data_IF_109112739155
#
_entry.id   IF_109112739155
#
_cell.length_a   1.000
_cell.length_b   1.000
_cell.length_c   1.000
_cell.angle_alpha   90.00
_cell.angle_beta   90.00
_cell.angle_gamma   90.00
#
_symmetry.space_group_name_H-M   'P 1'
#
loop_
_entity.id
_entity.type
_entity.pdbx_description
1 polymer ?
#
# COMPACT_ATOMS: atom_id res chain seq x y z
N UNK A 1 -3.01 -11.92 26.44
CA UNK A 1 -2.61 -11.86 24.72
C UNK A 1 -0.79 -11.06 24.96
N UNK A 2 0.00 -12.12 24.53
CA UNK A 2 1.54 -12.10 23.92
C UNK A 2 1.66 -12.14 22.76
N UNK A 3 2.64 -10.94 21.86
CA UNK A 3 2.88 -11.43 20.45
C UNK A 3 4.09 -12.41 20.31
N UNK A 4 4.04 -13.42 19.37
CA UNK A 4 4.91 -14.55 19.55
C UNK A 4 5.25 -14.17 17.82
N UNK A 5 7.08 -13.92 17.27
CA UNK A 5 7.19 -13.70 16.15
C UNK A 5 7.74 -15.00 15.82
N UNK A 6 8.32 -16.03 14.53
CA UNK A 6 8.57 -17.04 14.46
C UNK A 6 9.20 -16.94 13.23
N UNK A 7 10.20 -17.07 13.03
CA UNK A 7 10.90 -17.01 11.50
C UNK A 7 10.32 -17.90 11.03
N UNK A 8 10.60 -17.65 9.76
CA UNK A 8 10.02 -18.40 8.57
C UNK A 8 10.65 -20.17 8.42
N UNK A 9 10.61 -21.22 9.04
CA UNK A 9 10.70 -22.45 7.57
C UNK A 9 9.48 -22.79 6.77
N UNK A 10 9.68 -22.61 5.31
CA UNK A 10 8.68 -23.20 4.54
C UNK A 10 8.42 -24.28 4.19
N UNK A 11 7.36 -25.14 4.40
CA UNK A 11 7.21 -26.10 3.13
C UNK A 11 5.85 -26.88 2.84
N UNK A 12 5.30 -26.80 1.62
CA UNK A 12 4.40 -27.73 0.72
C UNK A 12 3.40 -28.40 2.10
N UNK A 13 2.32 -27.74 2.11
CA UNK A 13 0.62 -28.33 2.10
C UNK A 13 -0.36 -27.55 1.35
N UNK A 14 -1.15 -28.21 0.19
CA UNK A 14 -1.83 -27.15 -0.86
C UNK A 14 -3.08 -27.19 -0.14
N UNK A 15 -3.64 -26.66 0.74
CA UNK A 15 -4.55 -26.15 1.40
C UNK A 15 -5.21 -24.70 1.11
N UNK A 16 -5.89 -24.51 -0.05
CA UNK A 16 -6.10 -22.78 -0.32
C UNK A 16 -7.03 -22.61 1.16
N UNK A 17 -6.93 -21.21 2.08
CA UNK A 17 -8.16 -20.67 2.41
C UNK A 17 -7.32 -19.05 2.21
N UNK A 18 -8.95 -18.28 1.82
CA UNK A 18 -9.29 -17.26 1.37
C UNK A 18 -8.97 -15.83 2.36
N UNK A 19 -8.13 -16.13 3.84
CA UNK A 19 -7.96 -15.08 4.60
C UNK A 19 -7.26 -14.48 4.43
N UNK A 20 -7.31 -13.11 4.80
CA UNK A 20 -6.25 -12.26 5.12
C UNK A 20 -5.81 -12.35 6.68
N UNK A 21 -5.03 -13.39 7.21
CA UNK A 21 -4.65 -13.44 8.61
C UNK A 21 -2.59 -12.87 8.96
N UNK A 22 -2.62 -11.61 9.47
CA UNK A 22 -1.58 -11.32 9.92
C UNK A 22 -0.68 -12.16 10.50
N UNK A 23 0.47 -12.50 10.15
CA UNK A 23 1.38 -12.95 10.86
C UNK A 23 2.34 -12.73 12.32
N UNK A 24 1.44 -12.66 13.40
CA UNK A 24 1.46 -13.05 14.67
C UNK A 24 0.67 -13.62 15.19
N UNK A 25 1.05 -14.84 15.72
CA UNK A 25 0.23 -15.70 16.73
C UNK A 25 -0.21 -15.20 18.39
N UNK A 26 -1.38 -14.77 18.59
CA UNK A 26 -1.47 -14.51 19.99
C UNK A 26 -1.94 -15.21 20.85
N UNK A 27 -0.63 -15.50 22.13
CA UNK A 27 -0.62 -16.53 23.17
C UNK A 27 -1.47 -15.90 24.33
N UNK A 28 -1.96 -16.57 25.14
CA UNK A 28 -3.04 -16.38 26.81
C UNK A 28 -1.48 -16.23 27.43
N UNK A 29 -2.08 -15.24 28.78
CA UNK A 29 -0.74 -14.50 29.22
C UNK A 29 -0.65 -15.85 30.20
N UNK A 30 0.82 -16.15 30.48
CA UNK A 30 1.37 -17.04 31.40
C UNK A 30 1.19 -18.45 30.75
N UNK A 31 1.36 -18.55 29.24
CA UNK A 31 1.62 -19.98 28.80
C UNK A 31 2.79 -19.76 27.99
N UNK A 32 3.54 -18.67 28.28
CA UNK A 32 4.96 -18.11 27.90
C UNK A 32 6.46 -19.21 27.62
N UNK A 33 6.35 -19.78 29.19
CA UNK A 33 6.79 -20.93 29.67
C UNK A 33 7.06 -22.46 28.43
N UNK A 34 6.55 -22.29 27.34
CA UNK A 34 6.17 -23.37 26.78
C UNK A 34 7.53 -23.15 25.86
N UNK A 35 7.68 -22.24 25.70
CA UNK A 35 8.87 -21.63 24.25
C UNK A 35 9.72 -20.87 24.92
N UNK A 36 9.88 -20.81 26.41
CA UNK A 36 11.44 -20.65 26.48
C UNK A 36 12.54 -20.63 26.22
N UNK A 37 12.42 -22.48 25.64
CA UNK A 37 13.71 -23.33 25.69
C UNK A 37 14.16 -23.18 24.04
N UNK A 38 13.23 -23.06 23.26
CA UNK A 38 12.97 -22.94 21.64
C UNK A 38 13.68 -21.40 21.14
N UNK A 39 15.24 -21.90 20.05
CA UNK A 39 16.22 -20.63 19.84
C UNK A 39 15.73 -19.13 18.61
N UNK A 40 14.72 -20.09 18.73
CA UNK A 40 14.08 -19.18 17.32
C UNK A 40 12.89 -18.52 17.78
N UNK A 41 12.55 -18.57 19.07
CA UNK A 41 11.32 -17.97 19.82
C UNK A 41 11.63 -16.30 20.77
N UNK A 42 11.52 -15.51 20.65
CA UNK A 42 12.00 -14.42 21.92
C UNK A 42 10.42 -13.79 22.22
N UNK A 43 10.55 -13.63 23.67
CA UNK A 43 8.86 -13.50 24.29
C UNK A 43 9.06 -11.78 24.70
N UNK A 44 8.62 -10.99 23.90
CA UNK A 44 8.79 -9.54 24.23
C UNK A 44 7.56 -9.75 25.25
N UNK A 45 8.14 -8.82 26.97
CA UNK A 45 7.04 -8.92 27.97
C UNK A 45 6.06 -7.34 27.60
N UNK A 46 4.60 -7.76 28.20
CA UNK A 46 3.34 -6.69 27.68
C UNK A 46 3.72 -4.95 28.42
N UNK A 47 3.26 -4.30 27.34
CA UNK A 47 2.78 -3.07 27.61
C UNK A 47 3.81 -1.84 27.95
N UNK A 48 4.76 -1.37 26.95
CA UNK A 48 5.05 -0.08 27.30
C UNK A 48 4.39 1.11 26.39
N UNK A 49 3.60 0.80 26.32
CA UNK A 49 2.73 2.06 25.41
C UNK A 49 2.93 2.13 23.99
N UNK A 50 2.52 1.23 23.08
CA UNK A 50 3.33 1.59 21.28
C UNK A 50 2.50 2.88 21.15
N UNK A 51 2.75 3.67 21.21
CA UNK A 51 2.07 5.07 20.98
C UNK A 51 2.12 4.72 19.21
N UNK A 52 1.20 4.55 18.64
CA UNK A 52 0.95 4.68 17.09
C UNK A 52 1.41 5.72 16.68
N UNK A 53 3.10 6.58 16.01
CA UNK A 53 3.28 7.56 15.97
C UNK A 53 1.80 8.06 14.62
N UNK A 54 1.35 8.67 14.83
CA UNK A 54 0.24 8.99 14.16
C UNK A 54 0.85 10.58 13.81
N UNK A 55 1.41 10.64 12.37
CA UNK A 55 1.77 11.89 11.95
C UNK A 55 0.92 12.70 11.69
N UNK A 56 1.10 13.68 12.32
CA UNK A 56 -0.15 14.45 12.31
C UNK A 56 -0.23 15.34 10.60
N UNK A 57 1.15 15.18 9.89
CA UNK A 57 1.21 15.66 8.73
C UNK A 57 1.54 14.99 7.72
N UNK A 58 0.45 14.55 6.70
CA UNK A 58 -0.08 13.75 5.38
C UNK A 58 0.04 14.46 4.28
N UNK A 59 1.52 13.74 3.42
CA UNK A 59 1.27 13.96 2.07
C UNK A 59 0.23 13.11 1.03
N UNK A 60 -0.96 14.06 0.80
CA UNK A 60 -1.90 13.37 -0.16
C UNK A 60 -2.19 14.13 -1.34
N UNK A 61 -3.13 13.42 -2.44
CA UNK A 61 -3.37 14.09 -3.15
C UNK A 61 -4.79 14.88 -2.95
N UNK A 62 -5.01 16.12 -3.24
CA UNK A 62 -6.08 17.06 -2.86
C UNK A 62 -6.70 16.94 -4.60
N UNK A 63 -7.76 16.54 -4.69
CA UNK A 63 -8.17 17.30 -6.17
C UNK A 63 -8.94 18.57 -6.33
N UNK A 64 -8.58 18.99 -7.38
CA UNK A 64 -8.77 20.05 -7.81
C UNK A 64 -9.72 20.08 -9.30
N UNK A 65 -9.49 20.87 -10.39
CA UNK A 65 -10.42 21.52 -11.32
C UNK A 65 -11.41 21.37 -11.19
N UNK A 66 -12.40 20.93 -12.65
CA UNK A 66 -13.87 20.76 -12.74
C UNK A 66 -14.31 19.29 -13.00
N UNK A 67 -15.98 19.80 -13.11
CA UNK A 67 -16.66 18.46 -13.42
C UNK A 67 -16.05 17.86 -14.59
N UNK A 68 -16.33 16.63 -14.47
CA UNK A 68 -15.26 15.46 -15.34
C UNK A 68 -13.85 15.65 -15.93
N UNK A 69 -13.06 16.82 -15.32
CA UNK A 69 -11.88 17.34 -15.21
C UNK A 69 -10.84 16.92 -14.07
N UNK A 70 -10.80 16.15 -13.29
CA UNK A 70 -10.33 16.00 -12.10
C UNK A 70 -8.67 16.46 -12.80
N UNK A 71 -7.98 17.18 -12.03
CA UNK A 71 -6.62 17.58 -11.63
C UNK A 71 -6.56 17.46 -9.95
N UNK A 72 -5.19 16.91 -10.28
CA UNK A 72 -4.53 16.81 -8.78
C UNK A 72 -3.22 17.73 -8.10
N UNK A 73 -3.52 18.22 -6.85
CA UNK A 73 -2.65 18.30 -6.19
C UNK A 73 -1.95 17.60 -5.48
N UNK A 74 -0.68 17.69 -5.27
CA UNK A 74 0.33 17.00 -3.87
C UNK A 74 0.55 17.81 -3.33
N UNK A 75 -0.39 17.42 -1.76
CA UNK A 75 -0.13 18.64 -1.05
C UNK A 75 0.39 17.89 0.63
N UNK A 76 0.71 18.83 1.24
CA UNK A 76 1.20 17.92 2.90
C UNK A 76 -0.06 19.07 3.61
N UNK A 77 -0.73 18.56 4.12
CA UNK A 77 -1.47 19.12 5.26
C UNK A 77 -1.77 18.44 6.49
N UNK A 78 -2.80 18.58 7.47
CA UNK A 78 -2.84 17.80 8.76
C UNK A 78 -3.82 16.64 7.94
N UNK A 79 -3.81 15.51 9.02
CA UNK A 79 -4.73 14.49 8.67
C UNK A 79 -6.24 14.72 8.66
N UNK A 80 -6.67 15.92 9.88
CA UNK A 80 -7.61 16.25 9.88
C UNK A 80 -8.19 17.36 9.60
N UNK A 81 -7.50 18.19 8.63
CA UNK A 81 -7.91 18.99 7.70
C UNK A 81 -9.00 18.54 6.53
N UNK A 82 -9.57 19.33 6.00
CA UNK A 82 -10.41 18.97 5.01
C UNK A 82 -9.48 19.11 3.74
N UNK A 83 -10.46 18.58 2.59
CA UNK A 83 -9.22 17.68 1.18
C UNK A 83 -8.40 19.00 0.55
N UNK A 84 -9.25 20.18 0.65
CA UNK A 84 -9.08 21.52 -0.43
C UNK A 84 -7.68 22.06 0.44
N UNK A 85 -7.34 22.05 1.54
CA UNK A 85 -6.63 22.33 2.68
C UNK A 85 -5.23 22.08 2.81
N UNK A 86 -4.37 23.01 2.60
CA UNK A 86 -2.93 22.53 2.00
C UNK A 86 -2.12 23.72 3.01
N UNK A 87 -0.44 23.09 3.63
CA UNK A 87 -0.04 23.82 3.88
C UNK A 87 1.16 24.11 3.10
N UNK A 88 1.55 23.23 2.46
CA UNK A 88 2.41 23.23 1.16
C UNK A 88 2.02 22.15 0.00
N UNK A 89 2.18 23.38 -1.07
CA UNK A 89 2.46 22.21 -2.14
C UNK A 89 3.51 21.72 -2.81
N UNK A 90 3.83 20.36 -2.81
CA UNK A 90 4.94 19.50 -2.80
C UNK A 90 4.82 18.85 -4.48
N UNK A 91 3.98 19.34 -5.32
CA UNK A 91 3.12 18.61 -7.10
C UNK A 91 1.86 19.10 -7.10
N UNK A 92 2.08 18.20 -8.69
CA UNK A 92 0.71 17.85 -9.16
C UNK A 92 0.58 16.91 -9.97
N UNK A 93 -0.39 16.59 -10.57
CA UNK A 93 -0.24 15.39 -10.91
C UNK A 93 -1.95 15.76 -11.89
N UNK A 94 -1.88 15.36 -13.21
CA UNK A 94 -2.60 15.19 -14.14
C UNK A 94 -3.41 13.77 -15.20
N UNK A 95 -4.31 13.35 -14.44
CA UNK A 95 -4.94 12.15 -14.59
C UNK A 95 -5.66 11.62 -16.35
N UNK A 96 -5.06 12.63 -16.70
CA UNK A 96 -5.60 12.75 -18.53
C UNK A 96 -4.58 12.53 -19.04
N UNK A 97 -4.65 11.39 -20.50
CA UNK A 97 -3.11 11.64 -20.62
C UNK A 97 -3.09 13.19 -22.23
N UNK A 98 -2.06 13.42 -21.94
CA UNK A 98 -1.73 14.18 -23.19
C UNK A 98 -2.13 13.58 -24.81
N UNK A 99 -1.77 14.41 -25.69
CA UNK A 99 -2.01 13.91 -27.43
C UNK A 99 -0.83 13.12 -27.64
N UNK A 100 0.29 12.92 -26.41
CA UNK A 100 1.68 11.88 -26.49
C UNK A 100 0.91 10.51 -25.99
N UNK A 101 -0.31 10.34 -25.07
CA UNK A 101 -0.85 9.41 -24.37
C UNK A 101 0.18 9.46 -23.03
N UNK A 102 0.66 10.76 -22.44
CA UNK A 102 1.25 10.70 -21.42
C UNK A 102 0.80 11.27 -20.28
N UNK A 103 1.11 10.73 -19.11
CA UNK A 103 0.45 11.27 -17.59
C UNK A 103 1.05 12.30 -16.82
N UNK A 104 0.85 13.68 -16.95
CA UNK A 104 1.75 14.60 -16.14
C UNK A 104 1.83 14.06 -14.82
N UNK A 105 3.20 14.39 -13.90
CA UNK A 105 3.30 14.39 -12.20
C UNK A 105 4.62 14.91 -12.15
N UNK A 106 4.05 16.46 -11.53
CA UNK A 106 5.46 17.19 -10.83
C UNK A 106 5.67 16.94 -9.86
N UNK A 107 6.86 16.65 -9.46
CA UNK A 107 7.28 16.24 -7.67
C UNK A 107 8.33 17.07 -7.45
N UNK A 108 8.02 17.92 -6.47
CA UNK A 108 9.50 18.12 -5.67
C UNK A 108 10.06 17.53 -4.60
N UNK A 109 10.83 16.70 -5.32
CA UNK A 109 12.23 16.02 -4.25
C UNK A 109 12.74 16.36 -3.16
N UNK A 110 12.72 17.15 -2.95
CA UNK A 110 13.95 18.11 -2.05
C UNK A 110 12.58 18.07 -0.89
N UNK A 111 11.72 19.01 -1.13
CA UNK A 111 10.02 19.62 -0.07
C UNK A 111 9.81 18.09 0.34
N UNK A 112 9.84 16.92 -0.76
CA UNK A 112 9.29 15.58 0.02
C UNK A 112 10.39 15.02 1.00
N UNK A 113 11.76 15.33 0.53
CA UNK A 113 12.58 14.84 1.81
C UNK A 113 12.61 15.24 3.10
N UNK A 114 12.42 16.39 2.77
CA UNK A 114 12.43 17.02 4.20
C UNK A 114 11.09 17.09 5.26
N UNK A 115 9.87 16.89 4.12
CA UNK A 115 9.07 16.61 5.43
C UNK A 115 9.02 15.51 5.45
N UNK A 116 9.42 14.15 4.86
CA UNK A 116 9.35 12.65 5.32
C UNK A 116 10.82 12.59 6.46
N UNK A 117 11.75 13.07 6.16
CA UNK A 117 12.80 13.17 7.27
C UNK A 117 12.27 14.08 9.11
N UNK A 118 10.96 14.71 8.81
CA UNK A 118 9.89 15.35 9.74
C UNK A 118 9.04 14.37 10.00
N UNK A 119 8.86 13.09 8.94
CA UNK A 119 7.83 12.52 9.89
C UNK A 119 6.94 11.99 9.08
N UNK A 120 6.19 13.33 7.98
CA UNK A 120 5.34 12.91 7.28
C UNK A 120 4.55 11.64 6.27
N UNK A 121 3.27 11.16 6.76
CA UNK A 121 2.84 10.21 6.11
C UNK A 121 2.70 10.37 4.93
N UNK A 122 2.73 9.51 4.38
CA UNK A 122 2.72 9.38 2.89
C UNK A 122 1.61 8.62 2.31
N UNK A 123 0.87 9.31 1.60
CA UNK A 123 -0.66 8.48 1.40
C UNK A 123 -0.82 7.10 0.14
N UNK A 124 -1.64 6.44 0.23
CA UNK A 124 -1.34 5.23 -0.50
C UNK A 124 -1.59 5.98 -1.81
N UNK A 125 -1.80 6.69 -2.79
CA UNK A 125 -1.73 7.27 -4.43
C UNK A 125 -0.30 8.07 -4.18
N UNK A 126 0.26 8.68 -3.45
CA UNK A 126 1.08 9.64 -3.83
C UNK A 126 2.40 8.90 -3.44
N UNK A 127 2.44 7.57 -2.34
CA UNK A 127 3.19 6.45 -2.25
C UNK A 127 3.58 5.79 -3.75
N UNK A 128 2.06 5.57 -4.62
CA UNK A 128 2.65 4.76 -5.71
C UNK A 128 3.40 5.59 -6.75
N UNK A 129 2.79 6.55 -7.18
CA UNK A 129 3.59 7.64 -7.51
C UNK A 129 4.97 7.97 -7.28
N UNK A 130 5.64 8.05 -6.23
CA UNK A 130 6.66 8.01 -5.82
C UNK A 130 7.47 6.88 -6.13
N UNK A 131 7.31 5.62 -5.63
CA UNK A 131 7.32 4.41 -6.17
C UNK A 131 7.47 4.11 -7.90
N UNK A 132 6.61 4.86 -8.33
CA UNK A 132 6.89 4.69 -10.23
C UNK A 132 8.38 5.69 -10.47
N UNK A 133 8.07 6.59 -9.61
CA UNK A 133 8.86 7.78 -9.92
C UNK A 133 11.01 7.03 -9.46
N UNK A 134 10.49 6.13 -9.27
CA UNK A 134 12.09 5.54 -8.47
C UNK A 134 12.51 5.84 -6.99
N UNK A 135 11.72 6.83 -6.77
CA UNK A 135 12.09 7.62 -5.14
C UNK A 135 11.61 7.27 -3.76
N UNK A 136 10.69 6.23 -3.66
CA UNK A 136 10.57 4.95 -3.36
C UNK A 136 10.32 3.76 -3.69
N UNK A 137 10.54 2.67 -2.72
CA UNK A 137 10.49 1.30 -3.64
C UNK A 137 8.71 1.21 -3.75
N UNK A 138 8.83 0.25 -4.99
CA UNK A 138 7.13 0.43 -5.58
C UNK A 138 6.44 -0.51 -4.22
N UNK A 139 4.96 0.33 -3.71
CA UNK A 139 3.97 0.05 -3.31
C UNK A 139 4.01 -1.66 -3.40
N UNK A 140 3.72 -2.36 -2.53
CA UNK A 140 3.67 -4.15 -2.63
C UNK A 140 2.17 -4.27 -3.00
N UNK A 141 1.21 -3.11 -2.72
CA UNK A 141 -0.29 -3.42 -3.77
C UNK A 141 -0.44 -3.35 -4.61
N UNK A 142 0.45 -2.83 -5.61
CA UNK A 142 1.05 -2.45 -6.72
C UNK A 142 1.35 -3.81 -8.04
N UNK A 143 1.84 -4.35 -7.05
CA UNK A 143 2.63 -5.54 -8.12
C UNK A 143 1.40 -6.79 -7.76
N UNK A 144 0.74 -7.12 -6.22
CA UNK A 144 -0.53 -7.51 -6.29
C UNK A 144 -1.89 -7.51 -7.46
N UNK A 145 -1.84 -6.08 -7.39
CA UNK A 145 -2.90 -5.26 -8.40
C UNK A 145 -2.60 -6.32 -9.91
N UNK A 146 -1.31 -6.25 -10.19
CA UNK A 146 -1.22 -6.38 -11.43
C UNK A 146 -1.14 -7.85 -12.09
N UNK A 147 -0.94 -8.72 -11.05
CA UNK A 147 -1.05 -10.13 -11.12
C UNK A 147 -2.58 -10.20 -11.30
N UNK A 148 -3.20 -9.98 -10.38
CA UNK A 148 -5.14 -9.88 -10.50
C UNK A 148 -5.28 -9.27 -11.54
N UNK A 149 -4.78 -8.57 -12.54
CA UNK A 149 -5.38 -7.79 -13.74
C UNK A 149 -4.83 -8.95 -14.70
N UNK A 150 -3.44 -9.54 -14.96
CA UNK A 150 -2.87 -10.38 -15.57
C UNK A 150 -3.97 -11.70 -15.56
N UNK A 151 -4.07 -12.08 -14.51
CA UNK A 151 -5.50 -13.58 -14.15
C UNK A 151 -6.47 -13.15 -14.49
N UNK A 152 -7.06 -11.99 -14.56
CA UNK A 152 -8.08 -11.50 -15.27
C UNK A 152 -8.98 -11.89 -16.38
N UNK A 153 -7.20 -11.08 -17.62
CA UNK A 153 -7.26 -10.96 -18.91
C UNK A 153 -7.15 -12.48 -19.51
N UNK A 154 -6.32 -13.38 -18.69
CA UNK A 154 -6.21 -14.67 -19.00
C UNK A 154 -7.60 -15.39 -19.37
N UNK A 155 -8.43 -15.62 -17.68
CA UNK A 155 -9.48 -15.80 -18.04
C UNK A 155 -10.79 -14.91 -18.88
N UNK A 156 -10.51 -14.10 -19.17
CA UNK A 156 -11.23 -13.34 -20.39
C UNK A 156 -11.28 -13.90 -21.65
N UNK A 157 -9.51 -14.36 -22.00
CA UNK A 157 -9.34 -14.78 -22.83
C UNK A 157 -9.78 -16.27 -23.53
N UNK A 158 -9.68 -17.04 -22.04
CA UNK A 158 -9.95 -18.27 -22.00
C UNK A 158 -11.84 -18.44 -22.36
N UNK A 159 -12.85 -17.69 -21.93
CA UNK A 159 -13.64 -17.50 -22.25
C UNK A 159 -14.21 -17.35 -23.50
N UNK A 160 -13.75 -16.20 -24.23
CA UNK A 160 -14.06 -15.53 -25.51
C UNK A 160 -13.69 -16.56 -26.96
N UNK A 161 -12.73 -17.67 -26.37
CA UNK A 161 -11.86 -18.84 -26.91
C UNK A 161 -13.03 -20.22 -27.25
N UNK A 162 -13.79 -20.20 -25.49
CA UNK A 162 -14.57 -21.19 -25.23
C UNK A 162 -15.82 -20.73 -26.44
N UNK A 163 -16.40 -19.52 -26.12
CA UNK A 163 -18.17 -18.68 -26.89
C UNK A 163 -17.83 -18.97 -28.80
N UNK A 164 -16.18 -19.14 -28.93
CA UNK A 164 -16.16 -19.09 -30.31
C UNK A 164 -16.08 -20.82 -31.01
N UNK A 165 -15.69 -21.57 -29.65
CA UNK A 165 -15.47 -23.51 -30.31
C UNK A 165 -17.39 -23.72 -29.81
N UNK A 166 -17.96 -23.04 -29.64
CA UNK A 166 -19.72 -23.24 -29.18
C UNK A 166 -20.62 -22.66 -30.60
N UNK A 167 -19.81 -21.19 -30.41
CA UNK A 167 -20.10 -20.97 -31.70
C UNK A 167 -20.00 -21.86 -33.49
N UNK A 168 -19.29 -22.36 -33.45
CA UNK A 168 -18.69 -23.26 -34.86
C UNK A 168 -18.88 -24.42 -34.49
N UNK A 169 -19.18 -25.17 -33.58
CA UNK A 169 -19.87 -26.41 -33.31
C UNK A 169 -21.29 -26.42 -33.74
#
# INVERSE_FOLDING_TARGET
>A
MVRLSVLNFVRKTGLQTPYRVSRFRYVAKGSEYLFQDQPDVKIEQKFDGEKILRSERTIRLALSGCTNRPFYRIVLSRKMDGRDTEIEQLGSFDPFPNLWNEKFCALNFERIKHHLALGAYVGKPVRRLLGLSGYLPLDPTLHIFAEGLRRRREIEKLKEEKEKEEETD
#
